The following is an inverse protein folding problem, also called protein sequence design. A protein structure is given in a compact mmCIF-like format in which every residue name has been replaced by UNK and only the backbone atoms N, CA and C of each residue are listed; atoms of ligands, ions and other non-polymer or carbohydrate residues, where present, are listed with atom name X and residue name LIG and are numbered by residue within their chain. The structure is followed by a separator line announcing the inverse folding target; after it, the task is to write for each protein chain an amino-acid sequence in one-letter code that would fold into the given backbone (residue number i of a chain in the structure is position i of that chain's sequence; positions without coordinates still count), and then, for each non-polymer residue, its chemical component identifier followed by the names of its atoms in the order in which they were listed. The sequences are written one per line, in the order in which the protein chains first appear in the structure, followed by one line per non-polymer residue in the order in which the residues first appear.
data_IF_237803324897
#
_entry.id   IF_237803324897
#
_cell.length_a   1.000
_cell.length_b   1.000
_cell.length_c   1.000
_cell.angle_alpha   90.00
_cell.angle_beta   90.00
_cell.angle_gamma   90.00
#
_symmetry.space_group_name_H-M   'P 1'
#
loop_
_entity.id
_entity.type
_entity.pdbx_description
1 polymer ?
#
# COMPACT_ATOMS: atom_id res chain seq x y z
N UNK A 1 -1.59 11.49 -13.00
CA UNK A 1 -2.46 10.93 -11.98
C UNK A 1 -2.78 10.06 -13.44
N UNK A 2 -3.37 8.90 -13.08
CA UNK A 2 -3.44 7.56 -13.82
C UNK A 2 -4.84 7.54 -15.04
N UNK A 3 -5.40 8.52 -14.43
CA UNK A 3 -6.94 8.82 -15.26
C UNK A 3 -6.29 9.95 -16.52
N UNK A 4 -4.92 10.60 -16.69
CA UNK A 4 -4.65 11.25 -17.90
C UNK A 4 -3.25 10.15 -18.48
N UNK A 5 -3.71 9.01 -18.42
CA UNK A 5 -2.53 7.64 -18.46
C UNK A 5 -1.47 7.92 -18.50
N UNK A 6 -0.85 8.45 -17.81
CA UNK A 6 0.69 9.26 -17.31
C UNK A 6 1.13 8.12 -15.85
N UNK A 7 0.47 6.85 -15.93
CA UNK A 7 0.84 5.84 -15.77
C UNK A 7 2.85 5.58 -15.73
N UNK A 8 3.69 5.29 -14.85
CA UNK A 8 5.31 5.38 -15.33
C UNK A 8 5.08 3.90 -15.35
N UNK A 9 4.86 3.04 -15.13
CA UNK A 9 5.32 1.70 -14.63
C UNK A 9 3.99 0.77 -15.13
N UNK A 10 3.84 -0.31 -15.79
CA UNK A 10 2.59 -1.28 -16.33
C UNK A 10 1.47 -1.29 -15.05
N UNK A 11 2.33 -1.75 -14.42
CA UNK A 11 1.41 -1.96 -12.93
C UNK A 11 0.20 -0.81 -12.59
N UNK A 12 0.88 0.09 -12.55
CA UNK A 12 0.22 1.35 -12.47
C UNK A 12 -1.09 1.67 -13.17
N UNK A 13 -0.91 1.56 -14.63
CA UNK A 13 -1.85 2.22 -15.42
C UNK A 13 -2.22 1.39 -15.54
N UNK A 14 -2.46 -0.42 -14.99
CA UNK A 14 -3.62 -1.80 -15.36
C UNK A 14 -4.60 -0.86 -14.26
N UNK A 15 -4.18 0.04 -12.92
CA UNK A 15 -5.47 0.29 -12.26
C UNK A 15 -6.49 0.95 -12.74
N UNK A 16 -6.08 1.55 -13.64
CA UNK A 16 -7.10 2.38 -14.73
C UNK A 16 -7.06 1.83 -16.04
N UNK A 17 -7.43 1.15 -16.39
CA UNK A 17 -7.68 0.44 -17.81
C UNK A 17 -9.29 -0.16 -18.31
N UNK A 18 -10.16 0.54 -17.60
CA UNK A 18 -11.36 -0.25 -17.95
C UNK A 18 -11.80 -1.30 -16.91
N UNK A 19 -11.42 -1.39 -15.78
CA UNK A 19 -11.80 -2.67 -15.04
C UNK A 19 -12.10 -2.20 -13.74
N UNK A 20 -12.27 -3.10 -13.11
CA UNK A 20 -12.58 -2.76 -11.59
C UNK A 20 -12.13 -1.74 -10.39
N UNK A 21 -10.96 -1.48 -11.06
CA UNK A 21 -10.11 -0.30 -10.11
C UNK A 21 -10.37 0.85 -10.68
N UNK A 22 -11.24 0.92 -11.75
CA UNK A 22 -11.11 2.59 -12.33
C UNK A 22 -11.47 3.60 -11.30
N UNK A 23 -12.53 2.60 -10.62
CA UNK A 23 -13.78 3.69 -9.98
C UNK A 23 -12.98 4.13 -8.52
N UNK A 24 -12.16 3.27 -8.08
CA UNK A 24 -11.89 3.80 -6.59
C UNK A 24 -10.56 4.75 -7.24
N UNK A 25 -9.68 4.66 -8.14
CA UNK A 25 -8.81 5.28 -8.97
C UNK A 25 -9.49 7.10 -9.35
N UNK A 26 -10.67 6.90 -9.64
CA UNK A 26 -11.25 8.51 -9.84
C UNK A 26 -11.71 8.72 -8.82
N UNK A 27 -12.20 8.19 -7.51
CA UNK A 27 -12.78 8.80 -5.84
C UNK A 27 -11.33 9.23 -5.61
N UNK A 28 -9.62 8.30 -5.51
CA UNK A 28 -9.03 9.31 -4.92
C UNK A 28 -8.34 10.23 -5.53
N UNK A 29 -8.35 9.92 -6.93
CA UNK A 29 -8.00 11.33 -7.88
C UNK A 29 -8.78 12.62 -7.25
N UNK A 30 -9.85 12.56 -6.92
CA UNK A 30 -10.84 13.66 -6.73
C UNK A 30 -11.23 13.95 -5.26
N UNK A 31 -10.77 13.06 -4.26
CA UNK A 31 -10.28 13.15 -3.13
C UNK A 31 -9.11 12.77 -2.53
N UNK A 32 -8.38 13.69 -1.68
CA UNK A 32 -6.93 12.88 -1.10
C UNK A 32 -7.49 12.76 0.20
N UNK A 33 -8.40 12.94 0.60
CA UNK A 33 -8.34 13.04 2.50
C UNK A 33 -9.17 11.31 2.33
N UNK A 34 -9.83 10.62 1.46
CA UNK A 34 -10.74 9.67 1.38
C UNK A 34 -9.32 8.49 0.87
N UNK A 35 -8.35 8.91 0.08
CA UNK A 35 -6.93 8.29 -0.40
C UNK A 35 -6.56 8.35 1.25
N UNK A 36 -5.90 9.23 1.44
CA UNK A 36 -4.92 9.32 3.01
C UNK A 36 -5.33 8.42 3.57
N UNK A 37 -6.64 8.27 4.15
CA UNK A 37 -7.95 7.55 5.66
C UNK A 37 -7.52 6.14 5.05
N UNK A 38 -8.01 5.56 3.31
CA UNK A 38 -7.65 4.13 3.37
C UNK A 38 -6.31 3.76 3.57
N UNK A 39 -5.32 4.39 2.60
CA UNK A 39 -4.26 3.85 2.85
C UNK A 39 -3.22 4.08 4.28
N UNK A 40 -3.78 5.05 5.25
CA UNK A 40 -3.60 4.70 6.00
C UNK A 40 -4.21 3.28 7.32
N UNK A 41 -5.64 2.89 6.87
CA UNK A 41 -5.89 1.48 7.14
C UNK A 41 -4.70 0.34 6.59
N UNK A 42 -4.95 0.60 5.59
CA UNK A 42 -4.29 0.08 4.51
C UNK A 42 -2.69 -0.59 4.84
N UNK A 43 -2.19 0.28 5.32
CA UNK A 43 -0.50 0.26 6.39
C UNK A 43 -0.79 -0.30 7.10
N UNK A 44 -1.54 -0.09 8.65
CA UNK A 44 -2.25 -0.82 9.62
C UNK A 44 -2.48 -2.16 9.39
N UNK A 45 -2.99 -2.58 8.19
CA UNK A 45 -3.19 -4.06 8.31
C UNK A 45 -1.90 -4.85 7.39
N UNK A 46 -1.20 -4.32 6.67
CA UNK A 46 -0.19 -4.55 6.41
C UNK A 46 0.79 -5.07 7.02
N UNK A 47 1.21 -3.94 8.09
CA UNK A 47 1.81 -4.50 9.44
C UNK A 47 1.35 -4.99 10.60
N UNK A 48 0.69 -5.44 10.60
CA UNK A 48 -0.47 -6.87 11.10
C UNK A 48 0.05 -8.24 10.46
N UNK A 49 0.12 -8.09 9.36
CA UNK A 49 0.68 -9.63 8.09
C UNK A 49 1.59 -10.12 9.42
N UNK A 50 1.45 -11.52 9.88
CA UNK A 50 2.14 -12.67 10.83
C UNK A 50 3.25 -11.66 11.53
N UNK A 51 3.25 -11.32 12.18
CA UNK A 51 4.17 -10.74 13.22
C UNK A 51 4.77 -11.57 13.69
N UNK A 52 5.74 -11.34 14.39
CA UNK A 52 6.73 -12.44 15.56
C UNK A 52 6.09 -11.52 17.18
N UNK A 53 5.55 -12.07 17.66
CA UNK A 53 5.00 -11.73 19.21
C UNK A 53 5.26 -12.10 20.35
N UNK A 54 5.42 -12.01 21.55
CA UNK A 54 6.12 -12.21 22.73
C UNK A 54 7.37 -12.62 22.48
N UNK A 55 7.55 -13.61 22.80
CA UNK A 55 8.99 -14.43 22.91
C UNK A 55 9.61 -15.04 21.34
N UNK A 56 8.75 -14.69 20.27
CA UNK A 56 9.33 -15.26 19.11
C UNK A 56 10.36 -14.48 18.92
N UNK A 57 11.33 -14.89 18.31
CA UNK A 57 12.28 -14.05 17.74
C UNK A 57 13.27 -13.89 18.40
N UNK A 58 14.12 -12.47 17.97
CA UNK A 58 15.07 -11.79 18.87
C UNK A 58 14.41 -10.34 18.92
N UNK A 59 15.23 -9.48 19.50
CA UNK A 59 15.64 -8.53 19.63
C UNK A 59 16.99 -8.32 19.02
N UNK A 60 17.48 -7.79 17.53
CA UNK A 60 18.84 -7.74 17.18
C UNK A 60 19.64 -6.66 17.45
N UNK A 61 20.47 -6.30 17.75
CA UNK A 61 21.89 -5.76 18.31
C UNK A 61 22.01 -4.79 17.18
N UNK A 62 21.73 -5.75 15.97
CA UNK A 62 22.32 -5.54 14.64
C UNK A 62 21.38 -5.81 13.46
N UNK A 63 20.61 -4.89 12.71
CA UNK A 63 19.35 -5.46 11.89
C UNK A 63 19.78 -6.40 10.75
N UNK A 64 21.42 -6.72 10.43
CA UNK A 64 22.02 -7.03 9.27
C UNK A 64 22.42 -8.68 9.80
N UNK A 65 22.68 -8.78 10.92
CA UNK A 65 23.12 -10.26 11.10
C UNK A 65 22.39 -10.83 12.32
N UNK A 66 21.64 -12.01 12.63
CA UNK A 66 21.54 -12.85 13.39
C UNK A 66 22.54 -12.24 14.89
N UNK A 67 21.80 -12.41 16.20
CA UNK A 67 22.65 -12.22 17.49
C UNK A 67 23.22 -13.56 17.48
#
# INVERSE_FOLDING_TARGET
GLINRRGLLHSDQVLFNGGATDSIVTTYSNDANTFSNDLANAMIKMGNLNPLTGTQGEVRLNCRRVN
#
